data_IF_705658138123
#
_entry.id   IF_705658138123
#
_cell.length_a   1.000
_cell.length_b   1.000
_cell.length_c   1.000
_cell.angle_alpha   90.00
_cell.angle_beta   90.00
_cell.angle_gamma   90.00
#
_symmetry.space_group_name_H-M   'P 1'
#
loop_
_entity.id
_entity.type
_entity.pdbx_description
1 polymer ?
#
# COMPACT_ATOMS: atom_id res chain seq x y z
N UNK A 1 -10.25 -7.53 -8.84
CA UNK A 1 -8.93 -7.69 -9.67
C UNK A 1 -8.60 -7.64 -10.82
N UNK A 2 -9.67 -8.22 -11.65
CA UNK A 2 -9.52 -8.65 -12.81
C UNK A 2 -8.92 -7.82 -14.27
N UNK A 3 -8.67 -6.38 -14.17
CA UNK A 3 -7.94 -5.19 -14.57
C UNK A 3 -6.30 -5.70 -14.41
N UNK A 4 -6.06 -5.85 -12.73
CA UNK A 4 -4.87 -5.60 -12.28
C UNK A 4 -3.80 -6.55 -12.14
N UNK A 5 -4.32 -8.22 -12.20
CA UNK A 5 -3.57 -9.53 -12.02
C UNK A 5 -3.47 -9.88 -13.70
N UNK A 6 -2.39 -10.73 -13.58
CA UNK A 6 -2.34 -11.57 -14.75
C UNK A 6 -2.90 -12.90 -14.70
N UNK A 7 -3.38 -13.31 -13.26
CA UNK A 7 -3.96 -14.42 -12.94
C UNK A 7 -5.70 -14.79 -13.70
N UNK A 8 -5.69 -16.16 -14.26
CA UNK A 8 -7.86 -15.79 -14.88
C UNK A 8 -7.53 -15.19 -16.00
N UNK A 9 -7.11 -14.94 -16.88
CA UNK A 9 -7.47 -13.80 -17.96
C UNK A 9 -7.41 -12.94 -17.56
N UNK A 10 -6.59 -12.45 -16.66
CA UNK A 10 -6.56 -10.87 -16.17
C UNK A 10 -6.11 -10.06 -17.37
N UNK A 11 -6.00 -8.93 -17.10
CA UNK A 11 -5.19 -7.81 -17.89
C UNK A 11 -3.73 -7.21 -17.41
N UNK A 12 -3.23 -7.73 -16.49
CA UNK A 12 -1.82 -7.20 -16.39
C UNK A 12 -1.73 -5.88 -16.10
N UNK A 13 -2.65 -5.34 -15.92
CA UNK A 13 -2.76 -4.01 -15.30
C UNK A 13 -1.35 -2.84 -14.63
N UNK A 14 -0.92 -3.62 -13.53
CA UNK A 14 0.36 -3.56 -12.48
C UNK A 14 1.20 -3.63 -13.43
N UNK A 15 1.92 -4.81 -14.04
CA UNK A 15 2.83 -5.51 -14.92
C UNK A 15 3.17 -4.10 -15.77
N UNK A 16 1.83 -3.68 -17.08
CA UNK A 16 1.96 -3.07 -17.68
C UNK A 16 2.32 -1.63 -17.53
N UNK A 17 1.94 -0.99 -16.35
CA UNK A 17 2.17 0.21 -15.78
C UNK A 17 3.77 0.15 -15.32
N UNK A 18 4.33 -0.63 -14.61
CA UNK A 18 5.39 -0.60 -14.54
C UNK A 18 6.42 -0.28 -15.44
N UNK A 19 6.19 -1.37 -16.32
CA UNK A 19 7.02 -1.52 -17.83
C UNK A 19 6.44 -0.22 -18.30
N UNK A 20 6.18 0.84 -17.94
CA UNK A 20 6.36 2.21 -18.30
C UNK A 20 7.93 2.59 -18.52
N UNK A 21 8.41 2.19 -17.28
CA UNK A 21 9.45 2.34 -16.66
C UNK A 21 10.82 2.27 -17.84
N UNK A 22 10.44 1.32 -18.69
CA UNK A 22 11.43 1.04 -19.87
C UNK A 22 11.45 1.47 -20.83
N UNK A 23 10.63 2.34 -21.02
CA UNK A 23 10.73 4.10 -21.33
C UNK A 23 11.54 4.97 -20.85
N UNK A 24 11.02 5.25 -19.95
CA UNK A 24 11.74 6.13 -18.83
C UNK A 24 12.36 5.52 -17.93
N UNK A 25 13.54 5.97 -17.66
CA UNK A 25 14.84 4.63 -16.53
C UNK A 25 14.58 5.24 -15.16
N UNK A 26 13.99 6.77 -15.33
CA UNK A 26 13.82 7.80 -14.26
C UNK A 26 12.50 7.81 -13.84
N UNK A 27 11.48 7.42 -14.38
CA UNK A 27 10.28 7.09 -13.65
C UNK A 27 10.15 6.14 -12.68
N UNK A 28 9.14 6.82 -11.52
CA UNK A 28 9.04 5.62 -10.14
C UNK A 28 7.71 5.56 -10.47
N UNK A 29 7.59 4.38 -10.68
CA UNK A 29 5.61 3.59 -10.05
C UNK A 29 5.58 3.47 -8.61
N UNK A 30 4.07 4.18 -8.30
CA UNK A 30 4.04 3.82 -7.03
C UNK A 30 2.83 2.52 -7.11
N UNK A 31 2.29 2.46 -5.39
CA UNK A 31 1.37 1.65 -5.61
C UNK A 31 0.49 2.20 -4.57
N UNK A 32 -0.89 2.75 -4.74
CA UNK A 32 -1.70 3.45 -3.85
C UNK A 32 -2.66 2.39 -3.36
N UNK A 33 -2.73 2.33 -1.86
CA UNK A 33 -3.97 1.81 -0.86
C UNK A 33 -4.79 2.55 -0.22
N UNK A 34 -5.88 2.50 -0.37
CA UNK A 34 -6.62 3.93 0.01
C UNK A 34 -7.80 4.09 -0.60
N UNK A 35 -7.78 5.43 -0.54
CA UNK A 35 -9.02 6.18 -1.24
C UNK A 35 -10.28 6.31 -0.94
N UNK A 36 -10.80 7.02 -1.23
CA UNK A 36 -12.57 7.54 -0.80
C UNK A 36 -13.25 6.47 -0.57
N UNK A 37 -13.32 5.52 -1.63
CA UNK A 37 -14.47 5.02 -1.35
C UNK A 37 -14.02 3.06 -0.53
N UNK A 38 -12.92 3.12 -0.24
CA UNK A 38 -12.32 2.13 0.70
C UNK A 38 -12.66 2.11 2.19
N UNK A 39 -13.14 3.62 2.26
CA UNK A 39 -13.67 4.13 4.05
C UNK A 39 -12.50 3.85 4.90
N UNK A 40 -12.78 4.42 5.93
CA UNK A 40 -11.58 4.40 7.18
C UNK A 40 -11.39 3.36 8.32
N UNK A 41 -12.81 2.60 8.51
CA UNK A 41 -12.97 1.55 9.24
C UNK A 41 -12.07 0.60 9.61
N UNK A 42 -11.60 -0.32 8.21
CA UNK A 42 -11.02 -1.35 8.28
C UNK A 42 -9.40 -1.02 8.23
N UNK A 43 -9.18 0.31 7.94
CA UNK A 43 -7.61 1.41 8.37
C UNK A 43 -7.32 1.23 10.35
N UNK A 44 -8.36 2.05 10.17
CA UNK A 44 -8.41 2.19 11.90
C UNK A 44 -8.22 0.81 12.41
N UNK A 45 -8.98 -0.17 12.40
CA UNK A 45 -8.98 -1.85 13.41
C UNK A 45 -7.53 -1.95 12.67
N UNK A 46 -6.82 -1.82 11.44
CA UNK A 46 -5.24 -2.02 11.66
C UNK A 46 -4.19 -1.47 12.31
N UNK A 47 -4.63 -0.65 11.52
CA UNK A 47 -3.37 0.23 12.67
C UNK A 47 -3.22 0.52 14.08
N UNK A 48 -4.29 0.23 14.76
CA UNK A 48 -4.99 -0.06 16.30
C UNK A 48 -4.12 -1.57 16.43
N UNK A 49 -3.95 -2.29 15.81
CA UNK A 49 -3.34 -3.24 16.17
C UNK A 49 -1.55 -4.12 15.38
N UNK A 50 -0.87 -3.96 16.67
CA UNK A 50 0.44 -4.26 16.31
C UNK A 50 0.78 -5.91 15.04
N UNK A 51 0.19 -6.79 15.75
CA UNK A 51 0.13 -7.99 14.90
C UNK A 51 -0.66 -7.50 13.39
N UNK A 52 -1.63 -7.00 13.51
CA UNK A 52 -2.56 -6.57 12.56
C UNK A 52 -1.40 -5.77 11.53
N UNK A 53 -1.01 -4.44 11.42
CA UNK A 53 -0.13 -3.68 10.85
C UNK A 53 0.95 -4.75 10.52
N UNK A 54 1.82 -5.35 11.27
CA UNK A 54 3.30 -6.03 10.68
C UNK A 54 2.76 -7.08 9.54
N UNK A 55 1.06 -7.81 9.51
CA UNK A 55 1.03 -8.60 8.63
C UNK A 55 0.36 -7.89 7.40
N UNK A 56 -0.11 -6.60 7.64
CA UNK A 56 -0.36 -5.13 6.53
C UNK A 56 0.78 -5.19 5.87
N UNK A 57 2.08 -4.96 6.78
CA UNK A 57 3.14 -4.37 6.26
C UNK A 57 3.91 -5.68 5.16
N UNK A 58 3.85 -6.63 6.07
CA UNK A 58 4.66 -7.54 5.28
C UNK A 58 3.69 -7.81 3.99
N UNK A 59 2.75 -7.89 3.93
CA UNK A 59 1.66 -8.19 2.55
C UNK A 59 1.99 -6.93 1.63
N UNK A 60 2.28 -5.63 1.88
CA UNK A 60 2.53 -4.52 1.30
C UNK A 60 4.04 -5.21 0.61
N UNK A 61 5.38 -5.22 1.22
CA UNK A 61 6.65 -5.90 1.16
C UNK A 61 6.49 -7.05 -0.10
N UNK A 62 5.82 -7.78 0.41
CA UNK A 62 5.35 -8.93 -0.89
C UNK A 62 4.74 -8.63 -2.31
N UNK A 63 3.59 -7.90 -1.99
CA UNK A 63 2.70 -7.42 -2.86
C UNK A 63 3.70 -6.89 -4.09
N UNK A 64 4.45 -5.65 -3.62
CA UNK A 64 5.74 -4.51 -4.33
C UNK A 64 6.43 -5.16 -4.64
N UNK A 65 7.02 -5.99 -4.37
CA UNK A 65 8.22 -6.93 -5.00
C UNK A 65 7.47 -8.05 -6.10
N UNK A 66 6.23 -8.28 -5.59
CA UNK A 66 5.95 -9.46 -6.85
C UNK A 66 5.75 -8.38 -8.01
N UNK A 67 5.30 -7.50 -8.35
CA UNK A 67 4.72 -6.79 -9.34
C UNK A 67 5.99 -5.03 -9.76
N UNK A 68 7.03 -5.38 -8.90
CA UNK A 68 8.50 -4.52 -9.22
C UNK A 68 7.99 -3.20 -8.99
N UNK A 69 7.12 -2.68 -7.99
CA UNK A 69 6.75 -0.79 -7.97
C UNK A 69 7.98 -0.60 -7.08
N UNK A 70 8.38 0.97 -7.22
CA UNK A 70 9.22 1.25 -6.75
C UNK A 70 8.70 1.74 -5.13
N UNK A 71 7.48 1.61 -4.36
CA UNK A 71 6.87 1.90 -3.50
C UNK A 71 5.49 2.63 -3.18
N UNK A 72 4.81 2.18 -2.07
CA UNK A 72 3.72 2.77 -1.62
C UNK A 72 3.00 3.87 -1.72
N UNK A 73 1.80 4.31 -2.47
CA UNK A 73 1.05 5.36 -1.82
C UNK A 73 0.12 5.19 -0.80
N UNK A 74 -0.01 5.47 0.54
CA UNK A 74 -0.82 4.99 1.61
C UNK A 74 -1.87 6.16 1.71
N UNK A 75 -2.80 6.30 1.18
CA UNK A 75 -3.81 6.72 0.80
C UNK A 75 -5.08 6.93 1.86
N UNK A 76 -5.26 6.94 3.16
CA UNK A 76 -5.46 6.45 4.10
C UNK A 76 -6.86 7.84 4.22
N UNK A 77 -8.13 7.93 3.85
CA UNK A 77 -8.59 8.78 3.89
C UNK A 77 -9.98 8.80 5.06
N UNK A 78 -10.00 9.36 6.10
CA UNK A 78 -8.44 9.80 7.12
C UNK A 78 -8.78 9.53 8.51
N UNK A 79 -7.32 8.80 8.48
CA UNK A 79 -7.33 8.89 10.25
C UNK A 79 -8.29 9.61 11.12
N UNK A 80 -9.22 9.16 12.07
CA UNK A 80 -9.90 9.47 12.95
C UNK A 80 -11.28 10.35 12.19
N UNK A 81 -11.51 9.94 11.42
CA UNK A 81 -12.87 10.05 10.29
C UNK A 81 -13.30 8.91 9.73
N UNK A 82 -14.69 9.33 9.54
CA UNK A 82 -15.25 7.92 8.70
C UNK A 82 -15.42 6.30 9.02
N UNK A 83 -15.19 6.93 10.17
CA UNK A 83 -15.35 5.16 10.93
C UNK A 83 -14.12 5.12 11.83
N UNK A 84 -12.98 6.05 11.74
CA UNK A 84 -12.04 6.05 12.66
C UNK A 84 -11.84 6.19 13.78
N UNK A 85 -10.84 6.05 14.33
CA UNK A 85 -10.94 6.46 16.75
C UNK A 85 -9.92 7.75 16.73
N UNK A 86 -9.80 8.32 18.05
CA UNK A 86 -8.63 9.56 18.17
C UNK A 86 -7.10 8.85 17.86
N UNK A 87 -7.78 7.41 18.24
CA UNK A 87 -6.05 6.78 18.25
C UNK A 87 -5.30 6.86 17.11
N UNK A 88 -6.78 6.58 15.84
CA UNK A 88 -5.67 6.44 14.92
C UNK A 88 -4.54 7.68 14.54
N UNK A 89 -4.10 8.88 15.10
CA UNK A 89 -3.13 9.68 14.69
C UNK A 89 -2.40 9.37 15.29
N UNK A 90 -1.48 8.39 16.15
CA UNK A 90 -0.64 7.95 17.21
C UNK A 90 -0.90 6.71 16.52
N UNK A 91 -1.48 5.78 15.61
CA UNK A 91 -1.15 4.55 15.47
C UNK A 91 -0.94 4.79 13.50
N UNK A 92 -1.53 5.78 12.93
CA UNK A 92 -0.68 6.15 12.23
C UNK A 92 0.55 6.29 11.56
N UNK A 93 0.89 7.21 12.87
CA UNK A 93 2.69 7.64 12.52
C UNK A 93 3.27 6.20 12.76
N UNK A 94 3.14 4.82 13.91
CA UNK A 94 3.52 3.47 13.90
C UNK A 94 3.41 2.80 12.93
N UNK A 95 2.62 3.25 11.93
CA UNK A 95 2.13 2.45 11.22
C UNK A 95 3.22 2.99 9.79
N UNK A 96 3.27 4.30 9.76
CA UNK A 96 4.05 4.63 8.52
C UNK A 96 5.85 4.62 9.02
N UNK A 97 6.13 4.40 10.15
CA UNK A 97 7.50 4.07 10.75
C UNK A 97 7.33 2.76 10.28
N UNK A 98 6.96 1.90 10.97
CA UNK A 98 6.59 0.10 10.70
C UNK A 98 6.70 -0.11 8.73
N UNK A 99 6.03 0.74 7.99
CA UNK A 99 6.00 0.26 6.33
C UNK A 99 7.64 1.01 5.99
N UNK A 100 8.02 2.21 6.57
CA UNK A 100 9.53 3.11 5.83
C UNK A 100 10.57 2.01 6.68
N UNK A 101 10.20 1.13 7.66
CA UNK A 101 11.15 0.15 8.24
C UNK A 101 11.53 -1.13 7.30
N UNK A 102 10.51 -1.48 6.66
CA UNK A 102 10.39 -2.23 6.25
C UNK A 102 10.64 -2.02 4.51
N UNK A 103 10.08 -1.37 4.08
CA UNK A 103 10.56 -0.94 2.76
C UNK A 103 12.05 -0.57 2.32
N UNK A 104 12.68 0.29 3.01
CA UNK A 104 14.09 1.05 2.63
C UNK A 104 14.70 -0.20 2.73
N UNK A 105 14.96 -1.49 3.54
CA UNK A 105 16.01 -2.20 3.13
C UNK A 105 16.02 -3.27 1.37
N UNK A 106 14.81 -2.71 0.79
CA UNK A 106 13.95 -3.34 -0.45
C UNK A 106 14.42 -2.17 -1.54
N UNK A 107 14.85 -1.20 -1.03
CA UNK A 107 15.15 0.40 -1.98
C UNK A 107 14.00 1.07 -2.28
N UNK A 108 12.49 0.81 -1.56
CA UNK A 108 11.56 1.75 -1.46
C UNK A 108 11.28 2.76 -1.18
#
# INVERSE_FOLDING_TARGET
>A
PWNDLCDNYGKCGYDRFVKLREKNVNLKTLLAIGGWNEGSTKYSQMAASASKRKIFVDSVVALLKKHDFNGLDMDWEYPTQRGGAPEDQANFVTLMGELKGALAPEGM
#
